data_IF_784235151655
#
_entry.id   IF_784235151655
#
_cell.length_a   1.000
_cell.length_b   1.000
_cell.length_c   1.000
_cell.angle_alpha   90.00
_cell.angle_beta   90.00
_cell.angle_gamma   90.00
#
_symmetry.space_group_name_H-M   'P 1'
#
loop_
_entity.id
_entity.type
_entity.pdbx_description
1 polymer ?
#
# COMPACT_ATOMS: atom_id res chain seq x y z
N UNK A 1 24.16 0.49 -0.82
CA UNK A 1 23.21 -0.27 -0.82
C UNK A 1 23.65 -1.09 -0.03
N UNK A 2 22.71 -1.46 1.01
CA UNK A 2 23.24 -2.84 1.89
C UNK A 2 22.42 -3.90 1.24
N UNK A 3 21.81 -3.94 0.25
CA UNK A 3 20.82 -4.90 -0.42
C UNK A 3 22.01 -6.88 -0.23
N UNK A 4 21.00 -7.34 0.35
CA UNK A 4 21.23 -8.64 0.85
C UNK A 4 20.04 -9.52 0.42
N UNK A 5 20.07 -10.66 -0.01
CA UNK A 5 19.26 -11.47 -0.60
C UNK A 5 19.03 -12.45 0.47
N UNK A 6 17.60 -11.47 1.51
CA UNK A 6 17.23 -12.47 2.51
C UNK A 6 15.46 -11.71 2.28
N UNK A 7 15.46 -12.12 1.04
CA UNK A 7 13.89 -12.16 0.45
C UNK A 7 13.46 -10.49 0.53
N UNK A 8 12.56 -10.69 0.14
CA UNK A 8 11.29 -9.43 -0.02
C UNK A 8 11.47 -8.13 0.97
N UNK A 9 12.03 -8.37 2.16
CA UNK A 9 11.81 -7.15 2.80
C UNK A 9 13.56 -6.48 2.21
N UNK A 10 14.51 -7.36 1.64
CA UNK A 10 15.79 -6.29 1.84
C UNK A 10 15.53 -5.53 0.26
N UNK A 11 14.91 -6.61 -0.71
CA UNK A 11 14.40 -5.35 -2.02
C UNK A 11 13.88 -4.50 -1.71
N UNK A 12 12.54 -4.51 -0.64
CA UNK A 12 12.01 -3.53 -0.60
C UNK A 12 12.56 -2.02 0.07
N UNK A 13 13.65 -2.35 1.11
CA UNK A 13 14.38 -1.37 1.59
C UNK A 13 15.74 -0.86 0.99
N UNK A 14 15.90 -1.72 0.06
CA UNK A 14 16.93 -1.08 -0.83
C UNK A 14 15.95 0.02 -1.95
N UNK A 15 14.62 -0.13 -2.24
CA UNK A 15 14.23 0.66 -3.29
C UNK A 15 13.58 2.00 -2.33
N UNK A 16 13.49 1.41 -1.22
CA UNK A 16 13.09 2.85 0.04
C UNK A 16 14.12 3.53 -0.17
N UNK A 17 15.60 3.28 0.35
CA UNK A 17 16.82 3.89 0.47
C UNK A 17 16.99 4.65 -0.80
N UNK A 18 16.33 4.19 -2.52
CA UNK A 18 16.91 5.02 -3.77
C UNK A 18 16.38 6.18 -3.78
N UNK A 19 14.77 6.48 -3.34
CA UNK A 19 13.42 6.70 -3.06
C UNK A 19 14.33 8.08 -2.01
N UNK A 20 14.69 7.43 -0.88
CA UNK A 20 15.05 8.87 -0.35
C UNK A 20 16.14 9.51 -0.66
N UNK A 21 16.69 9.04 -1.01
CA UNK A 21 18.24 9.77 -1.88
C UNK A 21 17.72 10.47 -2.72
N UNK A 22 16.95 10.06 -3.45
CA UNK A 22 16.13 11.38 -4.74
C UNK A 22 15.81 12.22 -4.03
N UNK A 23 14.71 12.12 -3.11
CA UNK A 23 14.29 13.10 -2.80
C UNK A 23 15.02 14.30 -1.70
N UNK A 24 16.52 13.61 -1.25
CA UNK A 24 17.34 14.86 -0.65
C UNK A 24 17.98 15.33 -1.49
N UNK A 25 18.05 14.60 -2.36
CA UNK A 25 18.56 15.72 -3.64
C UNK A 25 18.17 16.54 -4.40
N UNK A 26 16.53 16.62 -4.09
CA UNK A 26 15.78 17.26 -4.96
C UNK A 26 15.64 16.94 -6.45
N UNK A 27 16.31 15.67 -6.41
CA UNK A 27 15.90 15.19 -8.34
C UNK A 27 14.54 14.80 -8.72
N UNK A 28 13.56 14.60 -7.91
CA UNK A 28 12.00 14.17 -8.28
C UNK A 28 11.26 15.20 -7.37
N UNK A 29 11.70 16.81 -7.09
CA UNK A 29 10.81 17.32 -6.72
C UNK A 29 9.83 17.72 -7.21
N UNK A 30 8.96 17.05 -8.41
CA UNK A 30 8.01 17.28 -9.60
C UNK A 30 6.91 16.65 -8.58
N UNK A 31 7.27 15.38 -7.82
CA UNK A 31 6.53 14.68 -7.27
C UNK A 31 6.12 14.47 -6.06
N UNK A 32 6.64 15.62 -5.56
CA UNK A 32 6.21 15.88 -3.95
C UNK A 32 4.74 15.33 -3.49
N UNK A 33 4.06 15.79 -3.94
CA UNK A 33 2.60 14.71 -3.23
C UNK A 33 2.61 13.65 -2.97
N UNK A 34 3.51 12.73 -3.82
CA UNK A 34 4.02 11.33 -3.66
C UNK A 34 4.95 11.42 -2.82
N UNK A 35 6.01 11.90 -2.60
CA UNK A 35 7.32 11.95 -1.85
C UNK A 35 6.69 12.40 -0.56
N UNK A 36 5.65 13.17 -0.05
CA UNK A 36 5.81 13.63 0.94
C UNK A 36 5.96 12.62 2.29
N UNK A 37 5.46 11.41 1.52
CA UNK A 37 4.75 10.54 2.25
C UNK A 37 6.23 9.34 2.67
N UNK A 38 7.13 9.76 2.05
CA UNK A 38 8.55 8.98 2.81
C UNK A 38 9.25 10.18 3.23
N UNK A 39 8.91 11.48 3.00
CA UNK A 39 9.83 12.53 3.78
C UNK A 39 9.15 12.11 5.36
N UNK A 40 7.95 11.71 5.56
CA UNK A 40 7.29 12.16 6.70
C UNK A 40 7.22 10.36 7.22
N UNK A 41 8.18 9.75 6.82
CA UNK A 41 8.80 8.33 7.77
C UNK A 41 7.64 7.43 6.68
N UNK A 42 6.45 7.32 5.22
CA UNK A 42 5.72 6.47 4.75
C UNK A 42 6.23 6.13 3.91
N UNK A 43 7.36 5.32 3.47
CA UNK A 43 8.23 5.01 2.47
C UNK A 43 7.13 3.41 2.18
N UNK A 44 6.54 2.62 2.15
CA UNK A 44 6.05 1.82 1.56
C UNK A 44 5.05 1.96 1.15
N UNK A 45 5.01 1.41 -0.07
CA UNK A 45 3.32 1.71 -0.40
C UNK A 45 3.15 0.19 -1.49
N UNK A 46 1.47 -0.32 -0.89
CA UNK A 46 1.33 -1.52 -1.39
C UNK A 46 -0.38 -1.73 -1.86
N UNK A 47 -0.34 -2.43 -2.64
CA UNK A 47 -1.74 -2.62 -3.00
C UNK A 47 -1.83 -4.40 -2.46
N UNK A 48 -3.10 -4.20 -2.09
CA UNK A 48 -3.79 -5.41 -0.83
C UNK A 48 -4.95 -5.76 -2.13
N UNK A 49 -4.97 -6.76 -2.39
CA UNK A 49 -6.00 -7.53 -3.29
C UNK A 49 -6.82 -7.92 -1.34
N UNK A 50 -8.08 -7.98 -1.57
CA UNK A 50 -8.98 -7.88 -0.58
C UNK A 50 -10.22 -9.11 -0.69
N UNK A 51 -10.57 -10.66 -0.57
CA UNK A 51 -11.75 -11.10 -0.84
C UNK A 51 -12.14 -11.46 0.45
N UNK A 52 -13.71 -11.00 0.29
CA UNK A 52 -14.61 -11.08 1.42
C UNK A 52 -15.23 -12.63 1.34
N UNK A 53 -15.64 -13.23 2.87
CA UNK A 53 -16.45 -14.72 2.65
C UNK A 53 -17.99 -14.17 1.91
N UNK A 54 -18.33 -13.46 1.71
CA UNK A 54 -19.97 -13.55 1.38
C UNK A 54 -19.64 -12.04 0.87
N UNK A 55 -20.04 -12.47 -0.42
CA UNK A 55 -20.61 -10.60 -1.20
C UNK A 55 -21.82 -10.48 -0.76
N UNK A 56 -22.30 -10.35 0.15
CA UNK A 56 -23.85 -9.99 0.25
C UNK A 56 -23.16 -8.40 1.13
N UNK A 57 -24.67 -7.45 1.28
CA UNK A 57 -24.22 -6.16 1.17
C UNK A 57 -23.69 -6.08 2.47
N UNK A 58 -24.20 -7.04 3.31
CA UNK A 58 -23.94 -7.18 5.30
C UNK A 58 -22.03 -7.08 5.30
N UNK A 59 -21.75 -7.62 4.53
CA UNK A 59 -20.24 -8.26 4.27
C UNK A 59 -19.26 -6.50 3.57
N UNK A 60 -19.99 -6.38 2.63
CA UNK A 60 -18.86 -5.32 2.03
C UNK A 60 -19.19 -4.19 2.62
N UNK A 61 -20.07 -3.50 3.94
CA UNK A 61 -20.53 -2.39 4.18
C UNK A 61 -19.69 -2.75 5.46
N UNK A 62 -19.64 -3.71 6.57
CA UNK A 62 -18.93 -4.27 7.45
C UNK A 62 -17.52 -3.71 7.15
N UNK A 63 -16.87 -4.29 5.78
CA UNK A 63 -15.78 -3.75 5.50
C UNK A 63 -15.22 -2.27 5.08
N UNK A 64 -16.16 -1.83 4.62
CA UNK A 64 -15.98 -0.78 4.51
C UNK A 64 -15.90 0.42 5.55
N UNK A 65 -16.51 0.07 6.46
CA UNK A 65 -17.09 0.95 8.20
C UNK A 65 -15.70 0.37 8.81
N UNK A 66 -15.05 -0.89 8.74
CA UNK A 66 -13.71 -0.97 9.53
C UNK A 66 -12.31 -0.55 8.99
N UNK A 67 -12.76 -0.23 7.50
CA UNK A 67 -10.82 0.19 6.82
C UNK A 67 -11.04 1.91 6.56
N UNK A 68 -12.45 2.35 6.79
CA UNK A 68 -12.58 3.69 6.88
C UNK A 68 -11.90 4.66 8.02
N UNK A 69 -11.84 3.74 8.71
CA UNK A 69 -10.97 4.69 9.90
C UNK A 69 -9.04 4.53 10.07
N UNK A 70 -8.91 3.53 8.92
CA UNK A 70 -7.16 3.08 8.77
C UNK A 70 -6.81 3.91 8.29
N UNK A 71 -5.48 5.25 8.84
CA UNK A 71 -4.84 6.40 8.20
C UNK A 71 -4.20 5.50 7.14
N UNK A 72 -3.72 4.33 7.47
CA UNK A 72 -2.88 4.08 6.45
C UNK A 72 -3.07 3.85 4.96
N UNK A 73 -4.74 3.12 5.02
CA UNK A 73 -5.59 2.99 4.04
C UNK A 73 -5.32 4.54 3.27
N UNK A 74 -5.27 4.22 2.16
CA UNK A 74 -5.20 5.64 1.55
C UNK A 74 -6.16 5.61 0.33
N UNK A 75 -6.28 5.00 -0.12
CA UNK A 75 -7.30 4.18 -1.13
C UNK A 75 -8.14 2.88 -1.01
N UNK A 76 -9.02 3.07 -1.40
CA UNK A 76 -10.27 1.84 -1.14
C UNK A 76 -11.01 1.59 -2.55
N UNK A 77 -10.83 0.33 -3.53
CA UNK A 77 -11.48 0.72 -4.57
C UNK A 77 -12.60 -0.74 -4.57
N UNK A 78 -13.81 -0.99 -5.17
CA UNK A 78 -14.40 -1.95 -5.35
C UNK A 78 -14.38 -2.70 -6.88
N UNK A 79 -13.73 -3.78 -6.63
CA UNK A 79 -12.95 -4.17 -8.39
C UNK A 79 -13.96 -5.53 -8.66
N UNK A 80 -14.04 -5.56 -10.11
CA UNK A 80 -14.56 -6.99 -10.27
C UNK A 80 -13.22 -7.51 -10.86
N UNK A 81 -13.68 -9.16 -10.86
CA UNK A 81 -12.08 -10.07 -10.69
C UNK A 81 -12.05 -10.87 -9.92
N UNK A 82 -11.22 -11.51 -9.53
CA UNK A 82 -10.84 -12.57 -8.59
C UNK A 82 -10.98 -12.25 -7.09
N UNK A 83 -10.89 -10.61 -6.86
CA UNK A 83 -11.02 -10.03 -5.47
C UNK A 83 -11.89 -8.84 -5.44
N UNK A 84 -12.62 -9.30 -4.40
CA UNK A 84 -13.54 -8.32 -3.94
C UNK A 84 -13.61 -6.64 -3.80
N UNK A 85 -12.31 -6.00 -3.42
CA UNK A 85 -11.83 -4.94 -3.03
C UNK A 85 -10.20 -4.90 -3.07
N UNK A 86 -9.61 -3.57 -4.02
CA UNK A 86 -8.54 -3.28 -4.11
C UNK A 86 -8.18 -2.08 -3.28
N UNK A 87 -7.04 -2.32 -2.23
CA UNK A 87 -6.67 -1.43 -1.26
C UNK A 87 -5.35 -0.48 -1.27
N UNK A 88 -4.73 0.84 -1.58
CA UNK A 88 -3.36 1.05 -1.18
C UNK A 88 -3.11 1.43 -0.06
N UNK A 89 -2.43 0.50 0.59
CA UNK A 89 -1.52 0.83 1.85
C UNK A 89 -0.05 1.35 2.17
N UNK A 90 0.00 2.35 2.61
CA UNK A 90 1.26 3.22 2.72
C UNK A 90 1.65 2.95 4.27
N UNK A 91 3.20 2.60 4.35
CA UNK A 91 3.60 2.38 5.49
C UNK A 91 4.81 2.82 5.48
N UNK A 92 5.80 2.93 6.86
CA UNK A 92 7.31 3.58 6.88
C UNK A 92 7.81 2.81 6.51
N UNK A 93 7.90 1.14 6.72
CA UNK A 93 8.44 -0.08 6.43
C UNK A 93 8.00 -0.45 6.29
N UNK A 94 8.52 -2.11 6.00
CA UNK A 94 7.96 -3.28 5.66
C UNK A 94 7.26 -3.81 6.98
N UNK A 95 7.96 -3.84 8.28
CA UNK A 95 7.55 -4.09 9.11
C UNK A 95 6.42 -3.62 9.82
N UNK A 96 6.11 -2.47 9.92
CA UNK A 96 5.22 -1.34 10.25
C UNK A 96 3.86 -1.95 9.52
N UNK A 97 4.54 -2.17 8.24
CA UNK A 97 3.06 -2.83 7.47
C UNK A 97 2.60 -3.99 7.63
N UNK A 98 3.86 -4.99 7.68
CA UNK A 98 2.77 -5.98 8.49
C UNK A 98 2.01 -6.26 9.28
N UNK A 99 2.41 -5.62 10.49
CA UNK A 99 1.97 -5.26 11.73
C UNK A 99 0.39 -4.49 11.54
N UNK A 100 0.70 -3.53 10.51
CA UNK A 100 -0.69 -2.77 10.43
C UNK A 100 -1.85 -4.33 9.28
N UNK A 101 -1.45 -4.50 8.69
CA UNK A 101 -2.07 -6.05 8.14
C UNK A 101 -2.86 -7.07 9.15
N UNK A 102 -2.16 -7.22 10.26
CA UNK A 102 -1.92 -8.34 10.80
C UNK A 102 -3.45 -7.94 11.87
N UNK A 103 -2.89 -6.63 12.37
CA UNK A 103 -3.91 -5.69 13.91
C UNK A 103 -4.79 -5.21 13.09
N UNK A 104 -4.89 -4.78 11.71
CA UNK A 104 -6.39 -4.07 11.20
C UNK A 104 -6.94 -4.79 10.95
N UNK A 105 -6.16 -5.31 9.39
CA UNK A 105 -6.90 -5.52 8.09
C UNK A 105 -7.88 -7.03 8.48
N UNK A 106 -6.54 -7.99 8.57
CA UNK A 106 -6.84 -9.62 8.42
C UNK A 106 -7.77 -9.55 9.92
N UNK A 107 -7.96 -8.74 10.96
CA UNK A 107 -8.72 -9.03 11.78
C UNK A 107 -10.27 -9.12 11.35
N UNK A 108 -10.37 -8.31 10.50
CA UNK A 108 -12.02 -7.87 9.92
C UNK A 108 -12.67 -9.08 9.55
N UNK A 109 -13.74 -9.36 10.37
CA UNK A 109 -14.35 -10.50 10.21
C UNK A 109 -14.57 -10.83 9.13
N UNK A 110 -15.01 -10.50 8.07
CA UNK A 110 -15.74 -10.38 6.61
C UNK A 110 -14.70 -10.69 5.83
N UNK A 111 -13.59 -10.55 6.41
CA UNK A 111 -12.75 -10.54 4.75
C UNK A 111 -12.01 -12.37 5.11
N UNK A 112 -11.55 -13.08 3.94
CA UNK A 112 -11.41 -14.19 3.57
C UNK A 112 -9.85 -14.13 3.45
N UNK A 113 -9.44 -13.60 2.13
CA UNK A 113 -8.63 -13.92 1.80
C UNK A 113 -7.55 -12.52 1.61
N UNK A 114 -6.42 -12.06 1.47
CA UNK A 114 -5.58 -10.91 1.37
C UNK A 114 -4.30 -11.12 0.21
N UNK A 115 -4.04 -10.55 -0.64
CA UNK A 115 -3.03 -10.64 -1.37
C UNK A 115 -2.28 -9.02 -1.05
N UNK A 116 -0.81 -9.46 -0.62
CA UNK A 116 -0.04 -8.12 -1.05
C UNK A 116 0.66 -8.14 -1.96
N UNK A 117 0.80 -6.65 -2.52
CA UNK A 117 1.47 -6.31 -4.10
C UNK A 117 2.09 -5.31 -3.53
N UNK A 118 3.70 -5.14 -3.10
CA UNK A 118 4.56 -4.08 -2.93
C UNK A 118 5.04 -3.23 -4.14
N UNK A 119 4.93 -2.24 -3.57
CA UNK A 119 5.33 -1.28 -4.74
C UNK A 119 7.18 -1.36 -5.17
N UNK A 120 7.72 -1.95 -5.75
CA UNK A 120 9.07 -1.72 -5.71
C UNK A 120 9.61 -0.60 -6.34
N UNK A 121 9.26 -0.05 -7.60
CA UNK A 121 9.34 0.94 -8.51
C UNK A 121 8.56 1.01 -9.28
N UNK A 122 8.48 2.63 -9.22
CA UNK A 122 7.29 3.43 -9.76
C UNK A 122 7.98 4.00 -11.41
N UNK A 123 7.93 3.68 -12.45
CA UNK A 123 8.48 3.98 -13.45
C UNK A 123 7.48 5.37 -14.41
N UNK A 124 6.57 5.73 -14.47
CA UNK A 124 5.50 6.58 -14.30
C UNK A 124 4.22 6.76 -13.57
N UNK A 125 3.86 7.88 -13.48
CA UNK A 125 2.89 8.39 -12.24
C UNK A 125 2.89 9.34 -12.63
N UNK A 126 1.37 9.51 -13.89
CA UNK A 126 0.81 10.70 -14.47
C UNK A 126 -0.39 10.43 -14.49
N UNK A 127 -0.61 12.13 -13.44
CA UNK A 127 -2.21 11.95 -12.69
C UNK A 127 -3.27 12.42 -14.20
N UNK A 128 -2.64 13.07 -14.91
CA UNK A 128 -3.54 13.65 -15.77
C UNK A 128 -3.96 13.10 -16.88
N UNK A 129 -4.85 12.99 -17.50
CA UNK A 129 -6.09 12.42 -18.07
C UNK A 129 -5.39 12.62 -19.66
N UNK A 130 -5.64 11.96 -20.22
CA UNK A 130 -4.77 12.03 -22.46
C UNK A 130 -5.85 12.59 -22.77
N UNK A 131 -6.15 13.71 -22.84
CA UNK A 131 -7.31 14.44 -23.86
C UNK A 131 -7.74 14.55 -25.02
#
# INVERSE_FOLDING_TARGET
>A
DKSRSRGLGDVYKRQLERVRKLENRGSISGYHAKLDKSKIGLGVSTYVMVSLKSHNKKNLDLFIEKIKDVENIVECHHITGSGDFILKVVAKDIESYQKLMLEKVSEIESTDSLQSMVILSTFKDNKEMPL
#
